data_IF_417807239401
#
_entry.id   IF_417807239401
#
_cell.length_a   1.000
_cell.length_b   1.000
_cell.length_c   1.000
_cell.angle_alpha   90.00
_cell.angle_beta   90.00
_cell.angle_gamma   90.00
#
_symmetry.space_group_name_H-M   'P 1'
#
loop_
_entity.id
_entity.type
_entity.pdbx_description
1 polymer ?
2 non-polymer ?
3 non-polymer ?
4 water ?
#
# COMPACT_ATOMS: atom_id res chain seq x y z
N UNK A 37 -22.93 -20.70 15.52
CA UNK A 37 -23.21 -19.46 14.81
C UNK A 37 -22.80 -18.19 15.51
N UNK A 38 -23.09 -18.00 16.78
CA UNK A 38 -22.65 -16.76 17.46
C UNK A 38 -21.39 -17.02 18.29
N UNK A 39 -20.34 -16.19 18.19
CA UNK A 39 -19.18 -16.45 18.94
C UNK A 39 -19.10 -15.29 19.85
N UNK A 40 -18.90 -15.57 21.12
CA UNK A 40 -18.80 -14.45 22.06
C UNK A 40 -17.40 -14.45 22.67
N UNK A 41 -16.72 -13.29 22.61
CA UNK A 41 -15.37 -13.10 23.14
C UNK A 41 -15.31 -11.77 23.86
N UNK A 42 -14.34 -11.62 24.79
CA UNK A 42 -14.12 -10.39 25.53
C UNK A 42 -12.87 -9.74 24.96
N UNK A 43 -12.90 -8.42 24.67
CA UNK A 43 -11.77 -7.75 24.03
C UNK A 43 -11.68 -6.21 24.24
N UNK A 44 -10.47 -5.63 24.49
CA UNK A 44 -10.39 -4.17 24.71
C UNK A 44 -10.60 -3.31 23.47
N UNK A 45 -9.78 -3.53 22.46
CA UNK A 45 -9.82 -2.74 21.24
C UNK A 45 -9.19 -1.38 21.32
N UNK A 46 -9.27 -0.62 20.20
CA UNK A 46 -8.67 0.72 20.11
C UNK A 46 -9.44 1.74 20.97
N UNK A 47 -8.76 2.82 21.32
CA UNK A 47 -9.32 3.87 22.17
C UNK A 47 -9.00 3.62 23.63
N UNK A 48 -10.01 3.46 24.51
CA UNK A 48 -9.70 3.24 25.94
C UNK A 48 -9.50 1.77 26.29
N UNK A 49 -8.63 1.48 27.29
CA UNK A 49 -8.39 0.09 27.72
C UNK A 49 -9.58 -0.35 28.58
N UNK A 50 -10.57 -1.00 27.94
CA UNK A 50 -11.79 -1.46 28.61
C UNK A 50 -12.37 -2.70 27.92
N UNK A 51 -11.91 -3.91 28.32
CA UNK A 51 -12.43 -5.15 27.72
C UNK A 51 -13.95 -5.28 27.78
N UNK A 52 -14.57 -5.68 26.66
CA UNK A 52 -16.02 -5.86 26.57
C UNK A 52 -16.42 -7.04 25.70
N UNK A 53 -17.61 -7.62 25.97
CA UNK A 53 -18.12 -8.75 25.21
C UNK A 53 -18.50 -8.33 23.80
N UNK A 54 -17.94 -9.02 22.79
CA UNK A 54 -18.26 -8.77 21.38
C UNK A 54 -18.79 -10.09 20.82
N UNK A 55 -19.98 -10.05 20.25
CA UNK A 55 -20.63 -11.22 19.70
C UNK A 55 -20.66 -11.08 18.19
N UNK A 56 -20.23 -12.11 17.45
CA UNK A 56 -20.26 -12.11 15.99
C UNK A 56 -20.76 -13.43 15.43
N UNK A 57 -21.25 -13.39 14.18
CA UNK A 57 -21.81 -14.56 13.51
C UNK A 57 -21.47 -14.52 12.00
N UNK A 58 -21.96 -15.51 11.23
CA UNK A 58 -21.71 -15.65 9.78
C UNK A 58 -20.22 -15.72 9.50
N UNK A 59 -19.49 -16.49 10.32
CA UNK A 59 -18.05 -16.63 10.19
C UNK A 59 -17.73 -17.45 8.94
N UNK A 60 -16.85 -16.90 8.08
CA UNK A 60 -16.42 -17.54 6.84
C UNK A 60 -14.93 -17.24 6.63
N UNK A 61 -14.18 -18.18 6.04
CA UNK A 61 -12.76 -18.01 5.78
C UNK A 61 -12.59 -17.18 4.50
N UNK A 62 -11.77 -16.09 4.54
CA UNK A 62 -11.48 -15.27 3.37
C UNK A 62 -10.25 -15.86 2.69
N UNK A 63 -9.17 -16.02 3.43
CA UNK A 63 -7.94 -16.58 2.89
C UNK A 63 -6.94 -17.03 3.93
N UNK A 64 -5.93 -17.77 3.47
CA UNK A 64 -4.82 -18.30 4.25
C UNK A 64 -3.50 -17.88 3.59
N UNK A 65 -2.48 -17.60 4.39
CA UNK A 65 -1.17 -17.22 3.86
C UNK A 65 -0.13 -16.88 4.91
N UNK A 66 0.89 -16.10 4.50
CA UNK A 66 1.98 -15.64 5.39
C UNK A 66 1.43 -14.85 6.58
N UNK A 67 0.39 -14.04 6.33
CA UNK A 67 -0.32 -13.21 7.31
C UNK A 67 -1.01 -14.00 8.42
N UNK A 68 -1.32 -15.26 8.16
CA UNK A 68 -2.03 -16.15 9.07
C UNK A 68 -3.29 -16.58 8.37
N UNK A 69 -4.45 -16.32 8.97
CA UNK A 69 -5.74 -16.64 8.36
C UNK A 69 -6.71 -15.49 8.64
N UNK A 70 -7.40 -15.00 7.59
CA UNK A 70 -8.35 -13.91 7.72
C UNK A 70 -9.77 -14.45 7.51
N UNK A 71 -10.69 -14.14 8.46
CA UNK A 71 -12.08 -14.56 8.40
C UNK A 71 -12.97 -13.34 8.21
N UNK A 72 -14.13 -13.57 7.61
CA UNK A 72 -15.17 -12.57 7.46
C UNK A 72 -16.19 -12.90 8.55
N UNK A 73 -16.79 -11.90 9.20
CA UNK A 73 -17.81 -12.13 10.23
C UNK A 73 -18.71 -10.90 10.35
N UNK A 74 -19.84 -11.03 11.06
CA UNK A 74 -20.79 -9.92 11.25
C UNK A 74 -20.93 -9.65 12.73
N UNK A 75 -20.81 -8.39 13.17
CA UNK A 75 -20.99 -8.04 14.58
C UNK A 75 -22.47 -8.04 14.86
N UNK A 76 -22.93 -8.78 15.88
CA UNK A 76 -24.34 -8.92 16.21
C UNK A 76 -25.04 -7.60 16.58
N UNK A 77 -24.39 -6.76 17.42
CA UNK A 77 -25.01 -5.51 17.88
C UNK A 77 -25.37 -4.53 16.77
N UNK A 78 -24.44 -4.28 15.85
CA UNK A 78 -24.65 -3.34 14.75
C UNK A 78 -24.97 -3.98 13.40
N UNK A 79 -24.69 -5.28 13.23
CA UNK A 79 -24.90 -5.97 11.97
C UNK A 79 -23.86 -5.59 10.92
N UNK A 80 -22.70 -5.06 11.36
CA UNK A 80 -21.61 -4.59 10.49
C UNK A 80 -20.65 -5.72 10.20
N UNK A 81 -20.19 -5.82 8.95
CA UNK A 81 -19.22 -6.83 8.56
C UNK A 81 -17.82 -6.44 9.04
N UNK A 82 -17.03 -7.43 9.45
CA UNK A 82 -15.67 -7.23 9.95
C UNK A 82 -14.77 -8.32 9.41
N UNK A 83 -13.46 -8.06 9.44
CA UNK A 83 -12.43 -9.00 9.03
C UNK A 83 -11.67 -9.36 10.30
N UNK A 84 -11.61 -10.65 10.65
CA UNK A 84 -10.88 -11.09 11.83
C UNK A 84 -9.60 -11.75 11.34
N UNK A 85 -8.43 -11.19 11.67
CA UNK A 85 -7.14 -11.77 11.29
C UNK A 85 -6.55 -12.50 12.49
N UNK A 86 -6.56 -13.85 12.46
CA UNK A 86 -6.03 -14.69 13.52
C UNK A 86 -4.58 -15.05 13.15
N UNK A 87 -3.61 -14.71 14.03
CA UNK A 87 -2.18 -14.97 13.80
C UNK A 87 -1.59 -15.70 15.01
N UNK A 88 -0.73 -16.70 14.74
CA UNK A 88 -0.06 -17.46 15.80
C UNK A 88 1.11 -16.62 16.31
N UNK A 89 1.23 -16.51 17.61
CA UNK A 89 2.33 -15.75 18.18
C UNK A 89 3.56 -16.63 18.54
N UNK A 90 4.65 -16.54 17.80
CA UNK A 90 5.90 -17.24 18.11
C UNK A 90 7.08 -16.49 17.46
N UNK A 91 8.31 -16.97 17.62
CA UNK A 91 9.53 -16.40 17.04
C UNK A 91 9.73 -14.98 17.45
N UNK A 96 5.21 -6.17 14.92
CA UNK A 96 4.68 -4.89 15.40
C UNK A 96 3.33 -4.49 14.88
N UNK A 97 2.59 -5.41 14.27
CA UNK A 97 1.26 -5.10 13.71
C UNK A 97 0.32 -4.54 14.78
N UNK A 98 0.17 -5.24 15.91
CA UNK A 98 -0.73 -4.79 16.98
C UNK A 98 -0.35 -3.39 17.47
N UNK A 99 0.94 -3.17 17.79
CA UNK A 99 1.46 -1.87 18.27
C UNK A 99 1.15 -0.71 17.33
N UNK A 100 1.32 -0.93 16.01
CA UNK A 100 1.06 0.09 15.00
C UNK A 100 -0.43 0.30 14.79
N UNK A 101 -1.20 -0.79 14.67
CA UNK A 101 -2.65 -0.70 14.44
C UNK A 101 -3.43 0.04 15.54
N UNK A 102 -2.95 0.01 16.79
CA UNK A 102 -3.61 0.72 17.88
C UNK A 102 -3.41 2.25 17.81
N UNK A 103 -2.36 2.72 17.11
CA UNK A 103 -2.06 4.16 17.00
C UNK A 103 -2.63 4.79 15.70
N UNK A 104 -2.73 4.02 14.61
CA UNK A 104 -3.20 4.57 13.34
C UNK A 104 -4.70 4.87 13.29
N UNK A 105 -5.05 6.03 12.72
CA UNK A 105 -6.43 6.48 12.53
C UNK A 105 -6.48 7.31 11.25
N UNK A 106 -6.91 6.68 10.15
CA UNK A 106 -6.96 7.34 8.85
C UNK A 106 -8.04 6.69 7.98
N UNK A 107 -8.68 7.48 7.09
CA UNK A 107 -9.74 6.99 6.21
C UNK A 107 -9.26 6.01 5.14
N UNK A 108 -7.94 5.96 4.81
CA UNK A 108 -7.40 5.04 3.82
C UNK A 108 -6.55 3.94 4.44
N UNK A 109 -6.79 3.64 5.73
CA UNK A 109 -6.11 2.55 6.41
C UNK A 109 -7.20 1.81 7.16
N UNK A 110 -7.21 0.46 7.03
CA UNK A 110 -8.20 -0.37 7.69
C UNK A 110 -8.02 -0.18 9.19
N UNK A 111 -9.08 0.21 9.88
CA UNK A 111 -9.06 0.46 11.30
C UNK A 111 -9.15 -0.78 12.16
N UNK A 112 -8.46 -0.82 13.30
CA UNK A 112 -8.58 -1.91 14.26
C UNK A 112 -9.74 -1.60 15.17
N UNK A 113 -10.78 -2.43 15.14
CA UNK A 113 -11.94 -2.25 16.03
C UNK A 113 -11.57 -2.81 17.38
N UNK A 114 -11.20 -4.10 17.40
CA UNK A 114 -10.86 -4.85 18.61
C UNK A 114 -9.70 -5.81 18.38
N UNK A 115 -9.09 -6.31 19.47
CA UNK A 115 -8.04 -7.33 19.41
C UNK A 115 -8.15 -8.30 20.59
N UNK A 116 -7.97 -9.60 20.36
CA UNK A 116 -8.07 -10.55 21.48
C UNK A 116 -7.21 -11.76 21.28
N UNK A 117 -6.81 -12.36 22.40
CA UNK A 117 -6.01 -13.57 22.39
C UNK A 117 -6.96 -14.74 22.53
N UNK A 118 -6.63 -15.83 21.87
CA UNK A 118 -7.50 -17.01 21.90
C UNK A 118 -6.69 -18.26 21.65
N UNK A 119 -7.38 -19.41 21.74
CA UNK A 119 -6.78 -20.70 21.43
C UNK A 119 -6.91 -20.86 19.91
N UNK A 120 -6.39 -21.96 19.38
CA UNK A 120 -6.48 -22.25 17.96
C UNK A 120 -6.12 -23.67 17.64
N UNK A 121 -5.70 -23.93 16.39
CA UNK A 121 -5.32 -25.26 15.90
C UNK A 121 -4.23 -25.92 16.75
N UNK A 122 -3.26 -25.14 17.17
CA UNK A 122 -2.20 -25.66 17.97
C UNK A 122 -2.42 -25.47 19.47
N UNK A 123 -2.50 -26.60 20.15
CA UNK A 123 -2.70 -26.62 21.54
C UNK A 123 -1.54 -25.91 22.25
N UNK A 124 -1.92 -25.15 23.23
CA UNK A 124 -1.04 -24.43 24.10
C UNK A 124 -0.35 -23.36 23.36
N UNK A 125 -0.74 -23.09 22.12
CA UNK A 125 -0.19 -21.87 21.54
C UNK A 125 -1.18 -20.73 21.68
N UNK A 126 -0.64 -19.51 21.79
CA UNK A 126 -1.40 -18.28 21.92
C UNK A 126 -1.60 -17.74 20.50
N UNK A 127 -2.82 -17.28 20.18
CA UNK A 127 -3.15 -16.70 18.88
C UNK A 127 -3.71 -15.33 19.10
N UNK A 128 -3.27 -14.33 18.31
CA UNK A 128 -3.76 -12.96 18.38
C UNK A 128 -4.80 -12.79 17.28
N UNK A 129 -5.97 -12.23 17.62
CA UNK A 129 -7.06 -11.98 16.69
C UNK A 129 -7.25 -10.49 16.54
N UNK A 130 -7.19 -9.96 15.31
CA UNK A 130 -7.40 -8.54 15.05
C UNK A 130 -8.76 -8.36 14.36
N UNK A 131 -9.73 -7.68 15.02
CA UNK A 131 -11.06 -7.42 14.45
C UNK A 131 -10.96 -6.09 13.71
N UNK A 132 -10.91 -6.14 12.38
CA UNK A 132 -10.72 -4.96 11.54
C UNK A 132 -11.97 -4.64 10.73
N UNK A 133 -12.00 -3.44 10.13
CA UNK A 133 -13.11 -3.06 9.25
C UNK A 133 -13.08 -3.93 8.02
N UNK A 134 -14.25 -4.40 7.56
CA UNK A 134 -14.33 -5.25 6.37
C UNK A 134 -14.51 -4.39 5.15
N UNK A 135 -13.74 -4.71 4.12
CA UNK A 135 -13.78 -4.06 2.80
C UNK A 135 -13.94 -5.25 1.83
N UNK A 136 -14.90 -5.22 0.88
CA UNK A 136 -15.15 -6.43 0.08
C UNK A 136 -14.10 -6.86 -0.98
N UNK A 137 -13.38 -5.95 -1.64
CA UNK A 137 -12.42 -6.36 -2.68
C UNK A 137 -11.00 -5.90 -2.43
N UNK A 138 -10.08 -6.34 -3.29
CA UNK A 138 -8.67 -5.95 -3.27
C UNK A 138 -8.38 -5.36 -4.64
N UNK A 139 -7.34 -4.51 -4.76
CA UNK A 139 -6.90 -3.93 -6.03
C UNK A 139 -6.41 -5.06 -6.94
N UNK A 140 -5.87 -6.13 -6.35
CA UNK A 140 -5.40 -7.29 -7.09
C UNK A 140 -6.56 -7.92 -7.86
N UNK A 141 -7.63 -8.21 -7.14
CA UNK A 141 -8.83 -8.86 -7.69
C UNK A 141 -9.54 -7.98 -8.70
N UNK A 142 -9.64 -6.68 -8.45
CA UNK A 142 -10.31 -5.76 -9.37
C UNK A 142 -9.46 -5.64 -10.65
N UNK A 143 -8.13 -5.50 -10.51
CA UNK A 143 -7.23 -5.45 -11.67
C UNK A 143 -7.30 -6.76 -12.46
N UNK A 144 -7.40 -7.90 -11.76
CA UNK A 144 -7.50 -9.22 -12.38
C UNK A 144 -8.81 -9.40 -13.15
N UNK A 145 -9.93 -8.80 -12.69
CA UNK A 145 -11.21 -8.85 -13.40
C UNK A 145 -11.08 -8.15 -14.75
N UNK A 146 -10.50 -6.94 -14.77
CA UNK A 146 -10.31 -6.17 -16.00
C UNK A 146 -9.34 -6.87 -16.94
N UNK A 147 -8.24 -7.45 -16.42
CA UNK A 147 -7.26 -8.15 -17.28
C UNK A 147 -7.89 -9.37 -17.98
N UNK A 148 -8.59 -10.21 -17.22
CA UNK A 148 -9.27 -11.41 -17.76
C UNK A 148 -10.32 -11.03 -18.80
N UNK A 149 -10.93 -9.83 -18.66
CA UNK A 149 -11.91 -9.29 -19.59
C UNK A 149 -11.24 -8.43 -20.69
N UNK A 150 -9.92 -8.62 -20.96
CA UNK A 150 -9.13 -7.91 -21.99
C UNK A 150 -9.22 -6.38 -21.89
N UNK A 151 -9.35 -5.86 -20.66
CA UNK A 151 -9.49 -4.44 -20.38
C UNK A 151 -8.43 -3.97 -19.39
N UNK A 152 -8.17 -2.68 -19.42
CA UNK A 152 -7.26 -2.03 -18.51
C UNK A 152 -8.20 -1.34 -17.49
N UNK A 153 -7.81 -1.28 -16.23
CA UNK A 153 -8.65 -0.64 -15.22
C UNK A 153 -8.90 0.84 -15.63
N UNK A 154 -10.17 1.33 -15.70
CA UNK A 154 -10.41 2.73 -16.08
C UNK A 154 -9.53 3.73 -15.32
N UNK A 155 -9.07 4.81 -15.99
CA UNK A 155 -8.12 5.76 -15.43
C UNK A 155 -8.71 6.39 -14.18
N UNK A 156 -10.02 6.70 -14.18
CA UNK A 156 -10.68 7.29 -13.01
C UNK A 156 -10.41 6.45 -11.74
N UNK A 157 -10.47 5.11 -11.84
CA UNK A 157 -10.15 4.24 -10.72
C UNK A 157 -8.65 4.18 -10.44
N UNK A 158 -7.80 4.21 -11.49
CA UNK A 158 -6.33 4.23 -11.34
C UNK A 158 -5.97 5.50 -10.54
N UNK A 159 -6.58 6.66 -10.90
CA UNK A 159 -6.38 7.93 -10.19
C UNK A 159 -6.87 7.80 -8.74
N UNK A 160 -8.12 7.38 -8.53
CA UNK A 160 -8.71 7.24 -7.19
C UNK A 160 -7.95 6.30 -6.28
N UNK A 161 -7.58 5.13 -6.78
CA UNK A 161 -6.89 4.11 -5.96
C UNK A 161 -5.47 4.52 -5.63
N UNK A 162 -4.73 5.08 -6.59
CA UNK A 162 -3.34 5.50 -6.37
C UNK A 162 -3.24 6.70 -5.44
N UNK A 163 -4.14 7.68 -5.61
CA UNK A 163 -4.21 8.87 -4.75
C UNK A 163 -4.42 8.45 -3.29
N UNK A 164 -5.39 7.56 -3.04
CA UNK A 164 -5.69 7.07 -1.70
C UNK A 164 -4.56 6.23 -1.12
N UNK A 165 -3.80 5.53 -1.98
CA UNK A 165 -2.65 4.75 -1.55
C UNK A 165 -1.58 5.74 -1.11
N UNK A 166 -1.24 6.72 -1.97
CA UNK A 166 -0.23 7.73 -1.61
C UNK A 166 -0.66 8.51 -0.39
N UNK A 167 -1.96 8.77 -0.24
CA UNK A 167 -2.46 9.50 0.92
C UNK A 167 -2.25 8.70 2.22
N UNK A 168 -2.51 7.39 2.19
CA UNK A 168 -2.27 6.51 3.34
C UNK A 168 -0.76 6.42 3.67
N UNK A 169 0.11 6.49 2.64
CA UNK A 169 1.57 6.46 2.80
C UNK A 169 2.07 7.78 3.37
N UNK A 170 1.48 8.91 2.95
CA UNK A 170 1.88 10.20 3.50
C UNK A 170 1.61 10.20 5.01
N UNK A 171 0.49 9.63 5.43
CA UNK A 171 0.11 9.53 6.83
C UNK A 171 1.05 8.63 7.66
N UNK A 172 1.30 7.38 7.24
CA UNK A 172 2.20 6.48 8.00
C UNK A 172 3.64 6.96 7.98
N UNK A 173 4.12 7.56 6.85
CA UNK A 173 5.48 8.07 6.74
C UNK A 173 5.70 9.33 7.58
N UNK A 174 4.62 10.05 7.96
CA UNK A 174 4.73 11.23 8.83
C UNK A 174 5.07 10.81 10.28
N UNK A 175 4.88 9.52 10.64
CA UNK A 175 5.24 8.95 11.94
C UNK A 175 6.55 8.16 11.83
N UNK A 176 7.16 8.12 10.64
CA UNK A 176 8.36 7.34 10.38
C UNK A 176 8.06 5.88 10.14
N UNK A 177 6.76 5.49 9.94
CA UNK A 177 6.36 4.10 9.73
C UNK A 177 6.37 3.78 8.26
N UNK A 178 7.12 2.73 7.89
CA UNK A 178 7.22 2.20 6.53
C UNK A 178 6.37 0.93 6.52
N UNK A 179 5.50 0.73 5.52
CA UNK A 179 4.67 -0.46 5.41
C UNK A 179 5.54 -1.69 5.11
N UNK A 180 6.42 -1.58 4.10
CA UNK A 180 7.34 -2.62 3.64
C UNK A 180 6.64 -3.83 2.99
N UNK A 181 5.39 -3.69 2.54
CA UNK A 181 4.72 -4.77 1.83
C UNK A 181 3.58 -4.21 0.97
N UNK A 182 3.84 -3.08 0.28
CA UNK A 182 2.82 -2.48 -0.58
C UNK A 182 2.70 -3.33 -1.84
N UNK A 183 1.49 -3.85 -2.10
CA UNK A 183 1.22 -4.69 -3.26
C UNK A 183 -0.29 -4.68 -3.50
N UNK A 184 -0.77 -5.07 -4.70
CA UNK A 184 -2.22 -5.05 -4.96
C UNK A 184 -3.11 -5.82 -3.98
N UNK A 185 -2.60 -6.91 -3.42
CA UNK A 185 -3.32 -7.76 -2.47
C UNK A 185 -3.59 -7.04 -1.15
N UNK A 186 -2.67 -6.14 -0.72
CA UNK A 186 -2.80 -5.37 0.52
C UNK A 186 -3.57 -4.04 0.36
N UNK A 187 -4.11 -3.74 -0.83
CA UNK A 187 -4.90 -2.52 -1.04
C UNK A 187 -6.35 -2.94 -1.12
N UNK A 188 -7.08 -2.78 0.00
CA UNK A 188 -8.48 -3.17 0.08
C UNK A 188 -9.32 -2.17 -0.65
N UNK A 189 -10.46 -2.61 -1.18
CA UNK A 189 -11.34 -1.79 -2.00
C UNK A 189 -12.80 -2.05 -1.81
N UNK A 190 -13.58 -0.96 -1.81
CA UNK A 190 -15.03 -1.01 -1.80
C UNK A 190 -15.40 -0.55 -3.22
N UNK A 191 -15.84 -1.47 -4.12
CA UNK A 191 -16.14 -1.05 -5.50
C UNK A 191 -17.15 0.07 -5.71
N UNK A 192 -18.25 0.10 -4.91
CA UNK A 192 -19.34 1.07 -5.08
C UNK A 192 -18.96 2.51 -4.74
N UNK A 193 -18.26 2.69 -3.63
CA UNK A 193 -17.83 4.01 -3.14
C UNK A 193 -16.42 4.40 -3.63
N UNK A 194 -15.63 3.43 -4.13
CA UNK A 194 -14.25 3.59 -4.60
C UNK A 194 -13.29 3.96 -3.45
N UNK A 195 -13.61 3.50 -2.22
CA UNK A 195 -12.78 3.75 -1.05
C UNK A 195 -11.67 2.71 -1.01
N UNK A 196 -10.41 3.14 -0.86
CA UNK A 196 -9.26 2.25 -0.76
C UNK A 196 -8.77 2.26 0.68
N UNK A 197 -8.42 1.09 1.22
CA UNK A 197 -7.90 0.97 2.57
C UNK A 197 -6.66 0.10 2.60
N UNK A 198 -5.54 0.67 3.02
CA UNK A 198 -4.28 -0.07 3.14
C UNK A 198 -4.41 -1.04 4.33
N UNK A 199 -3.97 -2.28 4.16
CA UNK A 199 -4.05 -3.30 5.20
C UNK A 199 -2.73 -4.07 5.30
N UNK A 200 -2.70 -5.05 6.24
CA UNK A 200 -1.58 -5.92 6.52
C UNK A 200 -0.32 -5.19 6.94
N UNK A 201 -0.25 -4.84 8.22
CA UNK A 201 0.91 -4.16 8.82
C UNK A 201 1.83 -5.17 9.54
N UNK A 202 1.87 -6.43 9.06
CA UNK A 202 2.71 -7.47 9.62
C UNK A 202 4.18 -7.35 9.25
N UNK A 203 4.51 -6.61 8.18
CA UNK A 203 5.89 -6.34 7.77
C UNK A 203 6.28 -4.90 8.17
N UNK A 204 5.33 -4.08 8.65
CA UNK A 204 5.53 -2.67 8.97
C UNK A 204 6.45 -2.41 10.14
N UNK A 205 7.21 -1.32 10.05
CA UNK A 205 8.15 -0.96 11.10
C UNK A 205 8.48 0.53 11.07
N UNK A 206 8.72 1.11 12.25
CA UNK A 206 9.15 2.49 12.36
C UNK A 206 10.64 2.51 12.04
N UNK A 207 11.04 3.21 10.96
CA UNK A 207 12.45 3.31 10.54
C UNK A 207 13.10 4.46 11.29
N UNK A 208 14.24 4.20 11.96
CA UNK A 208 15.00 5.21 12.73
C UNK A 208 16.41 5.29 12.14
N UNK A 209 16.91 6.53 11.90
CA UNK A 209 18.26 6.71 11.35
C UNK A 209 19.30 6.23 12.35
N UNK A 210 20.15 5.28 11.92
CA UNK A 210 21.17 4.68 12.76
C UNK A 210 20.89 3.22 13.04
N UNK A 211 19.59 2.84 13.13
CA UNK A 211 19.18 1.46 13.41
C UNK A 211 19.05 0.70 12.08
N UNK A 212 19.79 -0.42 11.88
CA UNK A 212 19.67 -1.15 10.61
C UNK A 212 18.36 -1.92 10.49
N UNK A 213 17.96 -2.25 9.25
CA UNK A 213 16.71 -2.96 8.96
C UNK A 213 16.97 -4.09 7.96
N UNK A 214 16.18 -5.19 8.02
CA UNK A 214 16.37 -6.32 7.08
C UNK A 214 16.18 -5.87 5.64
N UNK A 215 17.04 -6.38 4.75
CA UNK A 215 16.99 -6.08 3.33
C UNK A 215 16.00 -6.99 2.64
N UNK A 217 12.90 -8.01 2.38
CA UNK A 217 11.55 -7.59 2.79
C UNK A 217 10.79 -7.15 1.54
N UNK A 218 9.42 -7.07 1.62
CA UNK A 218 8.51 -6.71 0.52
C UNK A 218 8.34 -7.91 -0.38
N UNK A 219 7.17 -8.05 -1.02
CA UNK A 219 6.93 -9.15 -1.96
C UNK A 219 7.81 -8.82 -3.16
N UNK A 220 8.61 -9.79 -3.61
CA UNK A 220 9.62 -9.63 -4.67
C UNK A 220 9.26 -8.70 -5.81
N UNK A 221 8.07 -8.85 -6.42
CA UNK A 221 7.67 -8.03 -7.58
C UNK A 221 7.69 -6.52 -7.26
N UNK A 222 7.39 -6.17 -6.01
CA UNK A 222 7.30 -4.78 -5.55
C UNK A 222 8.48 -4.39 -4.68
N UNK A 223 9.58 -5.16 -4.71
CA UNK A 223 10.76 -4.90 -3.89
C UNK A 223 11.62 -3.81 -4.53
N UNK A 224 11.93 -2.75 -3.77
CA UNK A 224 12.78 -1.65 -4.26
C UNK A 224 14.19 -2.13 -4.54
N UNK A 225 14.91 -1.54 -5.53
CA UNK A 225 16.25 -2.05 -5.86
C UNK A 225 17.32 -1.92 -4.76
N UNK A 226 17.16 -0.98 -3.79
CA UNK A 226 18.09 -0.83 -2.64
C UNK A 226 18.06 -2.07 -1.82
N UNK A 227 16.86 -2.67 -1.67
CA UNK A 227 16.67 -3.89 -0.89
C UNK A 227 17.36 -5.03 -1.60
N UNK A 228 17.31 -5.06 -2.95
CA UNK A 228 17.98 -6.10 -3.73
C UNK A 228 19.50 -5.95 -3.56
N UNK A 229 20.00 -4.69 -3.54
CA UNK A 229 21.44 -4.43 -3.32
C UNK A 229 21.87 -4.58 -1.83
N UNK A 230 20.99 -5.10 -0.96
CA UNK A 230 21.32 -5.39 0.44
C UNK A 230 21.38 -4.19 1.37
N UNK A 231 20.74 -3.07 1.01
CA UNK A 231 20.78 -1.87 1.87
C UNK A 231 20.01 -2.12 3.17
N UNK A 232 20.63 -1.81 4.32
CA UNK A 232 20.00 -1.92 5.64
C UNK A 232 19.62 -0.53 6.17
N UNK A 233 20.13 0.55 5.52
CA UNK A 233 19.89 1.94 5.90
C UNK A 233 18.80 2.61 5.03
N UNK A 234 17.94 1.80 4.39
CA UNK A 234 16.85 2.31 3.55
C UNK A 234 15.85 3.15 4.32
N UNK A 235 15.03 3.90 3.58
CA UNK A 235 14.04 4.80 4.14
C UNK A 235 12.66 4.36 3.72
N UNK A 236 11.66 5.18 4.05
CA UNK A 236 10.29 4.93 3.67
C UNK A 236 10.05 5.04 2.15
N UNK A 237 11.03 5.55 1.36
CA UNK A 237 10.88 5.60 -0.10
C UNK A 237 10.84 4.19 -0.77
N UNK A 238 11.01 3.07 -0.01
CA UNK A 238 10.84 1.72 -0.58
C UNK A 238 9.34 1.47 -0.86
N UNK A 239 8.44 2.11 -0.10
CA UNK A 239 7.00 2.00 -0.32
C UNK A 239 6.57 2.79 -1.55
N UNK A 240 7.26 3.89 -1.85
CA UNK A 240 6.99 4.71 -3.03
C UNK A 240 7.37 3.90 -4.28
N UNK A 241 8.49 3.16 -4.20
CA UNK A 241 8.90 2.31 -5.33
C UNK A 241 7.82 1.26 -5.52
N UNK A 242 7.40 0.61 -4.43
CA UNK A 242 6.36 -0.43 -4.46
C UNK A 242 5.04 0.15 -5.00
N UNK A 243 4.71 1.40 -4.67
CA UNK A 243 3.49 2.06 -5.19
C UNK A 243 3.64 2.33 -6.70
N UNK A 244 4.85 2.68 -7.13
CA UNK A 244 5.17 2.85 -8.55
C UNK A 244 4.96 1.57 -9.33
N UNK A 245 5.33 0.43 -8.72
CA UNK A 245 5.12 -0.91 -9.27
C UNK A 245 3.62 -1.19 -9.39
N UNK A 246 2.82 -0.79 -8.36
CA UNK A 246 1.37 -0.99 -8.40
C UNK A 246 0.78 -0.11 -9.53
N UNK A 247 1.18 1.17 -9.61
CA UNK A 247 0.71 2.07 -10.68
C UNK A 247 1.01 1.47 -12.06
N UNK A 248 2.27 1.09 -12.31
CA UNK A 248 2.69 0.50 -13.59
C UNK A 248 1.88 -0.76 -13.93
N UNK A 249 1.60 -1.60 -12.94
CA UNK A 249 0.82 -2.83 -13.14
C UNK A 249 -0.63 -2.55 -13.56
N UNK A 250 -1.24 -1.47 -13.05
CA UNK A 250 -2.60 -1.10 -13.42
C UNK A 250 -2.65 -0.54 -14.84
N UNK A 251 -1.56 0.09 -15.31
CA UNK A 251 -1.47 0.63 -16.66
C UNK A 251 -1.12 -0.46 -17.69
N UNK A 252 -0.39 -1.52 -17.27
CA UNK A 252 0.01 -2.62 -18.16
C UNK A 252 -0.95 -3.81 -18.16
N UNK A 253 -1.62 -4.05 -17.04
CA UNK A 253 -2.53 -5.19 -16.90
C UNK A 253 -1.81 -6.45 -16.44
N UNK A 254 -0.56 -6.30 -15.94
CA UNK A 254 0.27 -7.41 -15.46
C UNK A 254 1.47 -6.82 -14.72
N UNK A 255 2.09 -7.53 -13.74
CA UNK A 255 3.25 -6.94 -13.04
C UNK A 255 4.36 -6.47 -13.98
N UNK A 256 4.89 -5.25 -13.75
CA UNK A 256 5.97 -4.68 -14.56
C UNK A 256 7.33 -5.41 -14.35
N UNK A 257 7.60 -5.92 -13.14
CA UNK A 257 8.88 -6.59 -12.83
C UNK A 257 8.65 -7.98 -12.23
N UNK A 258 8.24 -8.98 -13.05
CA UNK A 258 7.95 -10.31 -12.51
C UNK A 258 9.18 -11.21 -12.36
N UNK A 259 10.05 -10.87 -11.41
CA UNK A 259 11.27 -11.64 -11.17
C UNK A 259 11.01 -12.97 -10.50
N UNK A 260 11.81 -13.99 -10.85
CA UNK A 260 11.70 -15.34 -10.30
C UNK A 260 12.64 -15.55 -9.09
N UNK A 261 13.36 -14.50 -8.66
CA UNK A 261 14.29 -14.53 -7.52
C UNK A 261 14.81 -13.11 -7.29
N UNK A 262 15.52 -12.89 -6.18
CA UNK A 262 16.11 -11.60 -5.87
C UNK A 262 17.02 -11.06 -6.97
N UNK A 263 17.81 -11.94 -7.58
CA UNK A 263 18.76 -11.58 -8.64
C UNK A 263 18.00 -11.29 -9.93
N UNK A 264 17.06 -12.17 -10.31
CA UNK A 264 16.26 -12.00 -11.52
C UNK A 264 15.31 -10.79 -11.40
N UNK A 265 14.95 -10.39 -10.15
CA UNK A 265 14.12 -9.22 -9.94
C UNK A 265 14.88 -7.97 -10.41
N UNK A 266 16.18 -7.90 -10.12
CA UNK A 266 17.01 -6.78 -10.56
C UNK A 266 17.15 -6.78 -12.10
N UNK A 267 17.19 -7.96 -12.73
CA UNK A 267 17.28 -8.09 -14.20
C UNK A 267 16.04 -7.48 -14.83
N UNK A 268 14.86 -7.74 -14.25
CA UNK A 268 13.60 -7.18 -14.75
C UNK A 268 13.59 -5.66 -14.64
N UNK A 269 14.12 -5.11 -13.55
CA UNK A 269 14.22 -3.66 -13.36
C UNK A 269 15.17 -3.06 -14.40
N UNK A 270 16.35 -3.67 -14.57
CA UNK A 270 17.37 -3.23 -15.55
C UNK A 270 16.82 -3.28 -16.99
N UNK A 271 16.02 -4.29 -17.35
CA UNK A 271 15.43 -4.36 -18.70
C UNK A 271 14.53 -3.16 -19.06
N UNK A 272 13.96 -2.45 -18.06
CA UNK A 272 13.13 -1.27 -18.27
C UNK A 272 13.95 -0.01 -17.99
N UNK A 273 14.52 0.13 -16.78
CA UNK A 273 15.26 1.33 -16.39
C UNK A 273 16.65 1.45 -16.97
N UNK A 274 17.19 0.37 -17.50
CA UNK A 274 18.56 0.35 -18.02
C UNK A 274 19.51 0.06 -16.88
N UNK A 275 20.77 -0.17 -17.20
CA UNK A 275 21.77 -0.46 -16.18
C UNK A 275 21.94 0.74 -15.24
N UNK A 276 21.86 0.55 -13.90
CA UNK A 276 22.05 1.69 -13.00
C UNK A 276 23.49 2.18 -13.02
N UNK A 277 23.70 3.48 -12.87
CA UNK A 277 25.05 4.07 -12.87
C UNK A 277 25.72 3.82 -11.52
N UNK A 278 27.01 4.21 -11.41
CA UNK A 278 27.76 4.08 -10.16
C UNK A 278 27.13 4.98 -9.10
N UNK A 279 26.83 6.25 -9.46
CA UNK A 279 26.18 7.20 -8.54
C UNK A 279 24.89 6.61 -7.99
N UNK A 280 24.06 6.03 -8.87
CA UNK A 280 22.80 5.39 -8.48
C UNK A 280 23.04 4.20 -7.56
N UNK A 281 24.03 3.36 -7.87
CA UNK A 281 24.37 2.23 -7.01
C UNK A 281 24.86 2.72 -5.63
N UNK A 282 25.66 3.79 -5.60
CA UNK A 282 26.12 4.36 -4.32
C UNK A 282 24.92 4.92 -3.52
N UNK A 283 23.97 5.58 -4.22
CA UNK A 283 22.76 6.10 -3.58
C UNK A 283 21.86 4.99 -3.01
N UNK A 284 21.77 3.85 -3.72
CA UNK A 284 20.96 2.70 -3.30
C UNK A 284 21.59 1.98 -2.11
N UNK A 285 22.91 1.70 -2.19
CA UNK A 285 23.65 1.08 -1.08
C UNK A 285 25.07 1.63 -1.08
N UNK A 286 25.45 2.47 -0.08
CA UNK A 286 26.81 3.01 -0.07
C UNK A 286 27.92 1.99 0.17
N UNK A 287 27.63 0.78 0.70
CA UNK A 287 28.65 -0.24 0.95
C UNK A 287 28.74 -1.32 -0.16
N UNK A 288 27.96 -1.20 -1.25
CA UNK A 288 28.04 -2.15 -2.37
C UNK A 288 29.04 -1.54 -3.35
N UNK A 289 30.03 -2.35 -3.75
CA UNK A 289 31.03 -1.94 -4.72
C UNK A 289 31.38 -2.93 -5.84
N UNK A 290 30.69 -4.05 -5.89
CA UNK A 290 30.99 -5.17 -6.78
C UNK A 290 30.19 -5.52 -8.01
N UNK A 291 29.35 -4.66 -8.54
CA UNK A 291 28.43 -4.69 -9.63
C UNK A 291 29.05 -4.34 -10.96
N UNK A 292 29.23 -5.39 -11.70
CA UNK A 292 29.68 -5.74 -12.97
C UNK A 292 28.40 -6.26 -13.53
N UNK A 293 27.91 -5.61 -14.56
CA UNK A 293 26.73 -6.00 -15.26
C UNK A 293 26.87 -5.36 -16.63
N UNK A 294 26.36 -6.03 -17.64
CA UNK A 294 26.44 -5.40 -18.97
C UNK A 294 25.64 -4.10 -19.11
N UNK A 295 26.00 -3.28 -20.10
CA UNK A 295 25.31 -2.02 -20.37
C UNK A 295 24.01 -2.28 -21.14
N UNK A 296 22.88 -2.13 -20.47
CA UNK A 296 21.55 -2.31 -21.05
C UNK A 296 20.93 -0.93 -21.14
N UNK A 297 20.42 -0.57 -22.32
CA UNK A 297 19.75 0.71 -22.54
C UNK A 297 18.41 0.70 -21.86
N UNK A 298 17.98 1.85 -21.37
CA UNK A 298 16.67 1.99 -20.72
C UNK A 298 15.57 1.92 -21.80
N UNK A 299 14.46 1.27 -21.46
CA UNK A 299 13.30 1.16 -22.35
C UNK A 299 12.54 2.49 -22.16
N UNK A 300 12.41 3.36 -23.20
CA UNK A 300 11.73 4.64 -22.95
C UNK A 300 10.33 4.46 -22.38
N UNK A 301 10.00 5.27 -21.36
CA UNK A 301 8.70 5.16 -20.66
C UNK A 301 7.48 5.19 -21.59
N UNK A 302 7.53 5.96 -22.69
CA UNK A 302 6.42 6.01 -23.66
C UNK A 302 6.21 4.66 -24.36
N UNK A 303 7.29 3.89 -24.56
CA UNK A 303 7.26 2.56 -25.19
C UNK A 303 6.91 1.43 -24.21
N UNK A 304 7.13 1.62 -22.90
CA UNK A 304 6.81 0.60 -21.89
C UNK A 304 5.30 0.37 -21.86
N UNK A 305 4.54 1.45 -21.81
CA UNK A 305 3.10 1.39 -21.75
C UNK A 305 2.49 1.43 -23.14
N UNK A 306 1.21 1.06 -23.25
CA UNK A 306 0.48 1.03 -24.52
C UNK A 306 0.22 2.47 -25.00
N UNK A 307 0.03 2.72 -26.31
CA UNK A 307 -0.14 4.11 -26.79
C UNK A 307 -1.31 4.92 -26.17
N UNK A 308 -2.41 4.27 -25.77
CA UNK A 308 -3.55 4.98 -25.15
C UNK A 308 -3.25 5.50 -23.72
N UNK A 309 -2.19 5.00 -23.08
CA UNK A 309 -1.81 5.39 -21.71
C UNK A 309 -1.66 6.91 -21.57
N UNK A 310 -2.36 7.58 -20.64
CA UNK A 310 -2.21 9.03 -20.53
C UNK A 310 -0.79 9.48 -20.17
N UNK A 311 -0.22 10.48 -20.90
CA UNK A 311 1.14 10.95 -20.57
C UNK A 311 1.41 11.27 -19.09
N UNK A 312 0.42 11.85 -18.39
CA UNK A 312 0.58 12.21 -16.97
C UNK A 312 0.77 10.98 -16.09
N UNK A 313 0.12 9.85 -16.44
CA UNK A 313 0.28 8.59 -15.69
C UNK A 313 1.72 8.09 -15.86
N UNK A 314 2.25 8.18 -17.10
CA UNK A 314 3.62 7.76 -17.44
C UNK A 314 4.60 8.68 -16.72
N UNK A 315 4.34 10.00 -16.74
CA UNK A 315 5.17 11.01 -16.09
C UNK A 315 5.25 10.74 -14.61
N UNK A 316 4.11 10.49 -13.95
CA UNK A 316 4.09 10.15 -12.51
C UNK A 316 4.90 8.89 -12.28
N UNK A 317 4.65 7.85 -13.07
CA UNK A 317 5.35 6.57 -12.94
C UNK A 317 6.88 6.71 -13.03
N UNK A 318 7.39 7.57 -13.93
CA UNK A 318 8.83 7.80 -14.07
C UNK A 318 9.46 8.47 -12.82
N UNK A 319 8.64 9.19 -12.01
CA UNK A 319 9.10 9.86 -10.79
C UNK A 319 9.02 8.97 -9.55
N UNK A 320 8.45 7.76 -9.68
CA UNK A 320 8.33 6.81 -8.60
C UNK A 320 9.34 5.69 -8.77
N UNK A 321 9.47 5.17 -10.00
CA UNK A 321 10.39 4.08 -10.34
C UNK A 321 11.71 4.67 -10.76
N UNK A 322 12.41 5.25 -9.78
CA UNK A 322 13.74 5.86 -9.92
C UNK A 322 14.69 4.97 -9.12
N UNK A 323 15.93 4.78 -9.62
CA UNK A 323 16.93 4.02 -8.87
C UNK A 323 17.30 4.74 -7.58
N UNK A 324 17.67 6.03 -7.69
CA UNK A 324 18.06 6.86 -6.56
C UNK A 324 16.86 7.02 -5.61
N UNK A 325 16.94 6.49 -4.37
CA UNK A 325 15.79 6.60 -3.46
C UNK A 325 15.31 8.02 -3.16
N UNK A 326 16.25 8.97 -3.01
CA UNK A 326 15.94 10.38 -2.70
C UNK A 326 15.29 11.12 -3.88
N UNK A 327 15.49 10.65 -5.12
CA UNK A 327 14.91 11.28 -6.32
C UNK A 327 13.42 10.96 -6.47
N UNK A 328 12.94 9.90 -5.79
CA UNK A 328 11.55 9.51 -5.89
C UNK A 328 10.69 10.55 -5.20
N UNK A 329 9.44 10.73 -5.68
CA UNK A 329 8.55 11.69 -5.05
C UNK A 329 8.12 11.13 -3.71
N UNK A 330 7.77 12.00 -2.77
CA UNK A 330 7.26 11.56 -1.50
C UNK A 330 5.79 11.21 -1.77
N UNK A 331 5.08 10.48 -0.87
CA UNK A 331 3.67 10.21 -1.15
C UNK A 331 2.83 11.49 -1.28
N UNK A 332 3.12 12.49 -0.45
CA UNK A 332 2.40 13.77 -0.50
C UNK A 332 2.63 14.51 -1.83
N UNK A 333 3.84 14.42 -2.40
CA UNK A 333 4.15 15.01 -3.70
C UNK A 333 3.47 14.21 -4.81
N UNK A 334 3.37 12.88 -4.67
CA UNK A 334 2.68 12.05 -5.66
C UNK A 334 1.20 12.46 -5.73
N UNK A 335 0.52 12.65 -4.56
CA UNK A 335 -0.87 13.15 -4.46
C UNK A 335 -1.06 14.47 -5.24
N UNK A 336 -0.10 15.38 -5.12
CA UNK A 336 -0.17 16.70 -5.77
C UNK A 336 0.23 16.68 -7.26
N UNK A 337 0.52 15.50 -7.85
CA UNK A 337 0.93 15.39 -9.27
C UNK A 337 -0.25 15.71 -10.18
N UNK A 338 0.06 16.24 -11.38
CA UNK A 338 -0.97 16.58 -12.38
C UNK A 338 -1.83 15.37 -12.81
N UNK A 339 -1.35 14.13 -12.65
CA UNK A 339 -2.14 12.95 -12.97
C UNK A 339 -3.43 12.90 -12.12
N UNK A 340 -3.44 13.47 -10.90
CA UNK A 340 -4.62 13.46 -10.04
C UNK A 340 -5.49 14.73 -10.16
N UNK A 341 -5.23 15.62 -11.14
CA UNK A 341 -6.01 16.85 -11.35
C UNK A 341 -7.51 16.64 -11.52
N UNK A 342 -7.93 15.55 -12.21
CA UNK A 342 -9.34 15.25 -12.42
C UNK A 342 -10.07 15.03 -11.09
N UNK A 343 -9.38 14.47 -10.07
CA UNK A 343 -9.99 14.23 -8.76
C UNK A 343 -10.23 15.52 -8.02
N UNK A 344 -9.43 16.56 -8.30
CA UNK A 344 -9.59 17.88 -7.72
C UNK A 344 -10.58 18.77 -8.50
N UNK A 345 -11.23 18.23 -9.56
CA UNK A 345 -12.19 18.99 -10.36
C UNK A 345 -13.52 19.07 -9.60
N UNK A 346 -14.13 20.27 -9.44
CA UNK A 346 -15.43 20.35 -8.71
C UNK A 346 -16.53 19.42 -9.25
N UNK A 347 -16.54 19.16 -10.58
CA UNK A 347 -17.56 18.35 -11.25
C UNK A 347 -17.21 16.87 -11.42
N UNK A 348 -16.15 16.37 -10.76
CA UNK A 348 -15.79 14.96 -10.87
C UNK A 348 -16.79 14.05 -10.15
N UNK A 349 -17.17 12.94 -10.79
CA UNK A 349 -18.07 11.94 -10.24
C UNK A 349 -17.54 10.55 -10.60
N UNK A 350 -17.94 9.53 -9.84
CA UNK A 350 -17.55 8.15 -10.15
C UNK A 350 -18.39 7.69 -11.35
N UNK A 351 -17.95 6.69 -12.15
CA UNK A 351 -18.78 6.23 -13.29
C UNK A 351 -20.24 5.89 -12.93
N UNK A 352 -20.49 5.34 -11.72
CA UNK A 352 -21.85 4.99 -11.29
C UNK A 352 -22.75 6.20 -10.94
N UNK A 353 -22.16 7.39 -10.81
CA UNK A 353 -22.90 8.61 -10.51
C UNK A 353 -22.66 9.15 -9.12
N UNK A 354 -22.19 8.29 -8.16
CA UNK A 354 -21.89 8.74 -6.80
C UNK A 354 -20.76 9.75 -6.77
N UNK A 355 -20.71 10.52 -5.70
CA UNK A 355 -19.61 11.44 -5.48
C UNK A 355 -18.38 10.60 -5.18
N UNK A 356 -17.19 11.21 -5.32
CA UNK A 356 -15.96 10.51 -5.00
C UNK A 356 -15.89 10.37 -3.48
N UNK A 357 -15.07 9.47 -2.93
CA UNK A 357 -14.94 9.41 -1.47
C UNK A 357 -14.20 10.65 -0.96
N UNK A 358 -14.00 10.77 0.35
CA UNK A 358 -13.29 11.94 0.88
C UNK A 358 -11.81 11.91 0.47
N UNK A 359 -11.33 12.97 -0.19
CA UNK A 359 -9.96 13.08 -0.70
C UNK A 359 -9.18 14.29 -0.20
N UNK A 360 -9.83 15.31 0.36
CA UNK A 360 -9.18 16.56 0.75
C UNK A 360 -9.24 16.88 2.23
N UNK A 361 -9.76 15.99 3.08
CA UNK A 361 -9.83 16.25 4.54
C UNK A 361 -8.45 15.93 5.19
N UNK A 362 -7.41 16.65 4.75
CA UNK A 362 -6.05 16.45 5.24
C UNK A 362 -5.89 17.03 6.63
N UNK A 363 -5.20 16.30 7.52
CA UNK A 363 -4.87 16.77 8.86
C UNK A 363 -3.50 17.46 8.77
N UNK A 364 -3.11 18.17 9.79
CA UNK A 364 -1.85 18.87 9.80
C UNK A 364 -0.71 17.85 9.83
N UNK A 365 -0.88 16.79 10.61
CA UNK A 365 0.04 15.65 10.70
C UNK A 365 0.32 15.07 9.29
N UNK A 366 -0.72 14.98 8.49
CA UNK A 366 -0.65 14.44 7.13
C UNK A 366 0.09 15.34 6.16
N UNK A 367 0.02 16.66 6.35
CA UNK A 367 0.71 17.65 5.51
C UNK A 367 2.09 18.03 6.03
N UNK A 368 2.56 17.41 7.13
CA UNK A 368 3.85 17.67 7.80
C UNK A 368 5.06 17.76 6.88
N UNK A 369 5.23 16.78 5.98
CA UNK A 369 6.39 16.74 5.08
C UNK A 369 6.50 17.96 4.16
N UNK A 370 5.36 18.57 3.79
CA UNK A 370 5.36 19.72 2.89
C UNK A 370 4.06 20.53 3.09
N UNK A 371 3.98 21.36 4.16
CA UNK A 371 2.76 22.16 4.38
C UNK A 371 2.35 23.04 3.18
N UNK A 372 3.29 23.68 2.44
CA UNK A 372 2.88 24.49 1.27
C UNK A 372 2.11 23.74 0.18
N UNK A 373 2.20 22.40 0.09
CA UNK A 373 1.41 21.62 -0.88
C UNK A 373 -0.09 21.59 -0.59
N UNK A 374 -0.53 22.09 0.59
CA UNK A 374 -1.97 22.19 0.92
C UNK A 374 -2.71 23.06 -0.11
N UNK A 375 -2.02 24.04 -0.74
CA UNK A 375 -2.62 24.91 -1.75
C UNK A 375 -3.03 24.09 -2.98
N UNK A 376 -2.18 23.12 -3.38
CA UNK A 376 -2.48 22.25 -4.52
C UNK A 376 -3.43 21.13 -4.08
N UNK A 377 -3.10 20.45 -2.98
CA UNK A 377 -3.86 19.29 -2.50
C UNK A 377 -5.32 19.57 -2.13
N UNK A 378 -5.63 20.71 -1.49
CA UNK A 378 -7.01 21.03 -1.10
C UNK A 378 -7.55 22.02 -2.13
N UNK A 379 -8.42 21.60 -3.08
CA UNK A 379 -8.89 22.54 -4.11
C UNK A 379 -9.79 23.65 -3.57
N UNK A 380 -9.99 24.73 -4.37
CA UNK A 380 -10.86 25.85 -3.93
C UNK A 380 -12.22 25.47 -3.34
N UNK A 381 -12.92 24.51 -3.97
CA UNK A 381 -14.25 24.05 -3.53
C UNK A 381 -14.24 23.16 -2.30
N UNK A 382 -13.07 22.64 -1.89
CA UNK A 382 -12.95 21.76 -0.72
C UNK A 382 -12.41 22.46 0.52
N UNK A 383 -11.83 23.64 0.40
CA UNK A 383 -11.29 24.38 1.54
C UNK A 383 -12.44 24.81 2.49
N UNK A 384 -12.29 24.63 3.80
CA UNK A 384 -13.34 24.88 4.81
C UNK A 384 -14.66 24.35 4.36
#
# INVERSE_FOLDING_TARGET
MSGRPRTTSFAESCKPVQQPSAFGSMKVSRDKDGSKVTTVVATPGQGPDRPQEVSYTDTKVIGNGSFGVVYQAKLCDSGELVAIKKVLQDKRFKNRELQIMRKLDHCNIVRLRYFFYSSGEKKDEVYLNLVLDYVPETVYRVARHYSRAKQTLPVIYVKLYMYQLFRSLAYIHSFGICHRDIKPQNLLLDPDTAVLKLCDFGSAKQLVRGEPNVSXICSRYYRAPELIFGATDYTSSIDVWSAGCVLAELLLGQPIFPGDSGVDQLVEIIKVLGTPTREQIREMNPNYTEFKFPQIKAHPWTKVFRPRTPPEAIALCSRLLEYTPTARLTPLEACAHSFFDELRDPNVKLPNGRDTPALFNFTTQELSSNPPLATILIPPHARIQAAASTPTNATAASDANTGDRGQTNNAASASASNST
#
